data_IF_925996824603
#
_entry.id   IF_925996824603
#
_cell.length_a   1.000
_cell.length_b   1.000
_cell.length_c   1.000
_cell.angle_alpha   90.00
_cell.angle_beta   90.00
_cell.angle_gamma   90.00
#
_symmetry.space_group_name_H-M   'P 1'
#
loop_
_entity.id
_entity.type
_entity.pdbx_description
1 polymer ?
#
# COMPACT_ATOMS: atom_id res chain seq x y z
N UNK A 1 -2.13 20.74 4.57
CA UNK A 1 -2.21 19.39 4.00
C UNK A 1 -3.43 18.51 3.02
N UNK A 2 -3.18 18.29 2.21
CA UNK A 2 -4.48 17.86 1.10
C UNK A 2 -5.18 16.60 1.75
N UNK A 3 -5.86 16.49 2.42
CA UNK A 3 -6.59 15.21 2.99
C UNK A 3 -7.48 14.53 2.07
N UNK A 4 -7.09 13.38 2.03
CA UNK A 4 -8.01 12.07 1.08
C UNK A 4 -9.11 11.76 1.68
N UNK A 5 -9.74 11.78 0.77
CA UNK A 5 -11.28 11.37 1.06
C UNK A 5 -11.79 9.51 0.24
N UNK A 6 -12.05 9.31 1.39
CA UNK A 6 -12.75 7.70 1.04
C UNK A 6 -13.83 7.54 0.07
N UNK A 7 -14.29 6.51 -0.50
CA UNK A 7 -15.04 6.79 -1.79
C UNK A 7 -16.54 7.35 -1.31
N UNK A 8 -16.81 7.71 0.25
CA UNK A 8 -17.83 8.35 0.67
C UNK A 8 -17.66 9.68 0.77
N UNK A 9 -16.29 10.47 0.31
CA UNK A 9 -16.46 11.71 0.44
C UNK A 9 -15.97 12.17 2.06
N UNK A 10 -15.67 10.95 2.57
CA UNK A 10 -15.39 11.14 3.91
C UNK A 10 -13.73 11.16 4.44
N UNK A 11 -12.87 12.03 5.13
CA UNK A 11 -11.37 11.86 5.71
C UNK A 11 -11.56 11.01 7.06
N UNK A 12 -11.41 9.78 6.63
CA UNK A 12 -10.54 8.82 7.83
C UNK A 12 -9.96 9.38 8.62
N UNK A 13 -10.31 9.55 10.25
CA UNK A 13 -9.42 9.80 11.41
C UNK A 13 -8.59 8.82 11.23
N UNK A 14 -7.62 9.78 11.62
CA UNK A 14 -6.38 8.96 11.90
C UNK A 14 -6.29 9.16 13.53
N UNK A 15 -5.85 7.66 14.15
CA UNK A 15 -6.35 7.37 15.57
C UNK A 15 -5.08 7.77 16.83
N UNK A 16 -5.11 8.21 17.62
CA UNK A 16 -4.48 8.64 18.81
C UNK A 16 -4.76 8.54 19.95
N UNK A 17 -4.16 9.39 20.95
CA UNK A 17 -4.30 8.95 22.40
C UNK A 17 -4.01 10.59 23.07
N UNK A 18 -4.83 11.42 23.59
CA UNK A 18 -4.10 12.87 24.46
C UNK A 18 -3.43 12.07 25.74
N UNK A 19 -2.26 13.28 25.82
CA UNK A 19 -1.14 12.63 26.56
C UNK A 19 -1.71 12.31 28.20
N UNK A 20 -2.52 13.66 28.65
CA UNK A 20 -2.58 13.34 29.74
C UNK A 20 -3.56 12.52 30.57
N UNK A 21 -5.14 12.24 29.61
CA UNK A 21 -6.27 11.96 29.99
C UNK A 21 -6.03 10.15 29.52
N UNK A 22 -4.90 9.70 28.59
CA UNK A 22 -4.90 8.22 28.14
C UNK A 22 -5.96 7.96 27.27
N UNK A 23 -6.67 8.80 26.87
CA UNK A 23 -7.90 8.71 26.12
C UNK A 23 -7.64 8.46 24.86
N UNK A 24 -7.91 7.58 24.29
CA UNK A 24 -8.22 7.14 22.30
C UNK A 24 -8.97 8.17 22.07
N UNK A 25 -8.41 8.99 21.08
CA UNK A 25 -9.30 9.53 19.87
C UNK A 25 -8.73 9.64 18.65
N UNK A 26 -9.58 9.66 17.80
CA UNK A 26 -10.02 10.37 16.60
C UNK A 26 -9.31 11.54 15.91
N UNK A 27 -8.63 11.68 14.90
CA UNK A 27 -7.95 12.96 14.42
C UNK A 27 -8.45 13.46 13.44
N UNK A 28 -8.77 14.26 13.07
CA UNK A 28 -8.64 14.58 12.08
C UNK A 28 -7.87 16.40 11.69
N UNK A 29 -7.16 16.34 10.53
CA UNK A 29 -6.47 17.41 9.71
C UNK A 29 -7.15 17.84 8.97
N UNK A 30 -7.32 19.13 8.70
CA UNK A 30 -7.58 20.17 7.51
C UNK A 30 -7.07 21.27 7.38
N UNK A 31 -6.83 21.80 6.28
CA UNK A 31 -6.39 23.46 6.41
C UNK A 31 -6.56 24.20 7.19
N UNK A 32 -7.28 24.25 8.22
CA UNK A 32 -8.28 25.34 9.50
C UNK A 32 -8.04 24.39 10.82
N UNK A 33 -7.49 23.58 11.08
CA UNK A 33 -7.01 22.89 12.19
C UNK A 33 -7.16 21.53 12.19
N UNK A 34 -6.68 21.40 13.52
CA UNK A 34 -6.83 19.35 13.84
C UNK A 34 -8.07 19.67 14.95
N UNK A 35 -8.89 18.56 14.39
CA UNK A 35 -10.64 18.10 15.25
C UNK A 35 -10.20 16.90 16.06
N UNK A 36 -10.53 16.64 17.12
CA UNK A 36 -9.89 15.40 18.38
C UNK A 36 -11.31 15.69 19.11
N UNK A 37 -11.89 13.96 18.48
CA UNK A 37 -12.84 13.63 19.56
C UNK A 37 -12.82 12.10 20.25
N UNK A 38 -13.25 11.99 21.28
CA UNK A 38 -13.13 10.87 21.78
C UNK A 38 -13.25 9.20 20.79
N UNK A 39 -12.78 8.23 20.36
CA UNK A 39 -13.45 6.96 19.77
C UNK A 39 -14.40 6.44 20.80
N UNK A 40 -14.97 6.85 22.08
CA UNK A 40 -15.75 6.31 22.72
C UNK A 40 -16.42 7.82 23.01
N UNK A 41 -17.52 8.04 22.37
CA UNK A 41 -18.39 9.50 22.97
C UNK A 41 -18.64 9.44 23.47
N UNK A 42 -19.17 9.07 24.80
CA UNK A 42 -19.14 8.65 26.36
C UNK A 42 -18.82 9.61 27.56
N UNK A 43 -16.94 9.08 26.92
CA UNK A 43 -15.78 9.93 27.42
C UNK A 43 -16.00 10.96 26.29
N UNK A 44 -17.04 12.27 26.36
CA UNK A 44 -16.96 13.94 25.57
C UNK A 44 -16.28 15.03 26.70
N UNK A 45 -17.36 14.05 27.87
CA UNK A 45 -17.15 15.50 28.90
C UNK A 45 -16.05 15.13 29.95
N UNK A 46 -15.05 13.83 29.75
CA UNK A 46 -13.70 13.86 30.01
C UNK A 46 -12.61 14.04 29.51
N UNK A 47 -12.65 14.10 27.92
CA UNK A 47 -11.97 14.83 26.89
C UNK A 47 -12.18 16.47 27.07
N UNK A 48 -13.14 16.83 27.13
CA UNK A 48 -13.57 18.50 27.65
C UNK A 48 -12.98 19.23 29.03
N UNK A 49 -13.37 18.13 29.94
CA UNK A 49 -12.68 18.80 31.03
C UNK A 49 -11.21 18.94 31.06
N UNK A 50 -10.55 17.95 30.28
CA UNK A 50 -8.80 17.44 30.27
C UNK A 50 -8.24 18.86 29.29
N UNK A 51 -8.75 19.29 28.37
CA UNK A 51 -8.67 19.89 27.69
C UNK A 51 -8.86 21.75 28.14
N UNK A 52 -10.08 21.91 29.06
CA UNK A 52 -10.17 23.02 29.91
C UNK A 52 -9.29 23.36 31.32
N UNK A 53 -8.69 21.93 31.34
CA UNK A 53 -7.80 22.06 32.75
C UNK A 53 -6.02 22.49 32.51
N UNK A 54 -6.02 22.21 31.85
CA UNK A 54 -4.71 22.44 30.75
C UNK A 54 -4.40 23.71 29.99
N UNK A 55 -3.63 24.24 29.69
CA UNK A 55 -3.12 25.55 29.28
C UNK A 55 -2.17 24.78 27.74
N UNK A 56 -1.64 23.38 27.59
CA UNK A 56 -1.02 22.93 27.17
C UNK A 56 -1.27 21.43 27.00
N UNK A 57 -1.78 20.93 25.69
CA UNK A 57 -1.58 19.40 25.73
C UNK A 57 -0.93 18.87 24.76
N UNK A 58 -0.59 17.41 24.33
CA UNK A 58 0.21 16.78 23.80
C UNK A 58 -0.78 15.29 23.47
N UNK A 59 -0.82 15.66 21.46
CA UNK A 59 -1.22 14.31 21.17
C UNK A 59 -0.28 13.46 20.40
N UNK A 60 -0.65 11.72 21.09
CA UNK A 60 -0.10 11.24 20.43
C UNK A 60 -0.21 10.00 19.25
N UNK A 61 0.28 10.13 17.93
CA UNK A 61 -0.16 9.57 17.04
C UNK A 61 0.57 8.32 17.07
N UNK A 62 0.42 6.86 16.98
CA UNK A 62 1.33 6.08 17.32
C UNK A 62 1.27 5.75 15.29
N UNK A 63 2.70 5.76 15.46
CA UNK A 63 2.84 5.36 14.25
C UNK A 63 3.25 3.71 13.92
N UNK A 64 2.14 2.81 13.32
CA UNK A 64 2.52 1.66 13.39
C UNK A 64 4.13 1.02 12.96
N UNK A 65 4.43 0.02 13.68
CA UNK A 65 6.30 -0.51 13.41
C UNK A 65 5.67 -1.48 12.46
N UNK A 66 6.65 -1.43 11.44
CA UNK A 66 6.60 -2.61 10.01
C UNK A 66 6.19 -3.37 10.30
N UNK A 67 5.80 -3.85 11.94
CA UNK A 67 5.48 -5.66 11.81
C UNK A 67 3.77 -5.79 12.26
N UNK A 68 3.30 -4.38 12.26
CA UNK A 68 2.20 -4.13 12.88
C UNK A 68 1.31 -4.19 11.41
N UNK A 69 1.14 -4.07 10.29
CA UNK A 69 1.37 -4.05 8.79
C UNK A 69 0.27 -4.91 9.13
N UNK A 70 -0.65 -5.23 8.69
CA UNK A 70 -1.89 -6.05 8.52
C UNK A 70 -1.36 -6.86 7.23
N UNK A 71 -0.79 -8.10 7.18
CA UNK A 71 -0.42 -8.66 5.72
C UNK A 71 -1.72 -9.08 4.99
N UNK A 72 -2.90 -9.59 5.80
CA UNK A 72 -4.01 -10.14 4.71
C UNK A 72 -4.40 -8.13 3.59
N UNK A 73 -4.75 -7.36 4.74
CA UNK A 73 -5.19 -6.15 4.54
C UNK A 73 -4.02 -5.49 3.35
N UNK A 74 -2.99 -5.72 3.36
CA UNK A 74 -2.02 -5.77 2.55
C UNK A 74 -1.61 -6.45 1.90
N UNK A 75 -1.79 -7.53 1.59
CA UNK A 75 -1.61 -8.43 0.52
C UNK A 75 -3.18 -8.18 -0.77
N UNK A 76 -4.04 -8.14 -0.07
CA UNK A 76 -5.53 -7.53 -0.61
C UNK A 76 -5.47 -6.26 -1.43
N UNK A 77 -4.88 -5.43 -0.62
CA UNK A 77 -4.56 -3.99 -1.11
C UNK A 77 -3.79 -4.14 -3.06
N UNK A 78 -2.35 -4.38 -2.25
CA UNK A 78 -1.39 -4.64 -3.50
C UNK A 78 -2.42 -5.48 -4.71
N UNK A 79 -2.89 -7.10 -4.24
CA UNK A 79 -3.70 -7.69 -5.80
C UNK A 79 -4.25 -6.64 -6.13
N UNK A 80 -5.18 -5.80 -5.54
CA UNK A 80 -6.12 -4.88 -6.49
C UNK A 80 -5.36 -4.14 -6.93
N UNK A 81 -4.73 -3.59 -6.64
CA UNK A 81 -3.26 -2.62 -7.56
C UNK A 81 -3.02 -3.49 -8.79
N UNK A 82 -2.87 -4.80 -8.45
CA UNK A 82 -2.17 -5.14 -9.74
C UNK A 82 -3.20 -6.02 -10.70
N UNK A 83 -4.46 -6.34 -10.36
CA UNK A 83 -5.26 -6.03 -11.28
C UNK A 83 -6.17 -5.01 -12.12
N UNK A 84 -6.06 -4.05 -11.51
CA UNK A 84 -5.88 -2.42 -11.73
C UNK A 84 -5.45 -2.03 -12.94
N UNK A 85 -3.93 -2.10 -12.43
CA UNK A 85 -2.56 -2.16 -13.54
C UNK A 85 -2.68 -3.23 -14.66
N UNK A 86 -2.60 -3.95 -14.72
CA UNK A 86 -3.32 -4.94 -15.61
C UNK A 86 -4.05 -4.73 -16.49
N UNK A 87 -5.28 -4.65 -15.90
CA UNK A 87 -6.24 -3.92 -16.78
C UNK A 87 -5.87 -2.43 -17.51
N UNK A 88 -5.42 -1.41 -16.96
CA UNK A 88 -4.46 -0.20 -17.59
C UNK A 88 -4.08 -0.68 -18.31
N UNK A 89 -2.80 -1.46 -18.27
CA UNK A 89 -1.69 -1.90 -19.44
C UNK A 89 -2.71 -3.01 -20.47
N UNK A 90 -3.63 -3.47 -20.42
CA UNK A 90 -4.60 -4.24 -21.48
C UNK A 90 -5.65 -3.96 -21.97
N UNK A 91 -6.33 -2.72 -21.37
CA UNK A 91 -7.69 -2.30 -21.95
C UNK A 91 -7.62 -1.83 -23.58
N UNK A 92 -6.66 -1.44 -24.30
CA UNK A 92 -6.91 -0.82 -25.17
C UNK A 92 -6.37 -1.70 -26.58
N UNK A 93 -6.24 -3.69 -26.13
CA UNK A 93 -6.20 -4.13 -26.59
C UNK A 93 -7.38 -4.85 -27.09
N UNK A 94 -7.91 -5.18 -28.18
CA UNK A 94 -8.90 -5.72 -28.74
C UNK A 94 -8.78 -7.35 -28.41
N UNK A 95 -10.24 -7.66 -27.76
CA UNK A 95 -10.43 -8.53 -27.08
C UNK A 95 -9.88 -9.20 -25.47
N UNK A 96 -9.01 -7.83 -25.55
CA UNK A 96 -8.35 -8.10 -23.73
C UNK A 96 -8.97 -8.09 -22.65
N UNK A 97 -10.68 -7.28 -22.92
CA UNK A 97 -11.48 -7.73 -21.78
C UNK A 97 -12.06 -8.59 -21.80
N UNK A 98 -12.08 -9.10 -22.16
CA UNK A 98 -12.85 -10.84 -21.98
C UNK A 98 -11.59 -11.70 -21.46
N UNK A 99 -10.53 -11.74 -21.88
CA UNK A 99 -9.59 -12.42 -21.76
C UNK A 99 -9.02 -12.13 -19.81
N UNK A 100 -8.95 -10.56 -19.42
CA UNK A 100 -8.55 -10.33 -18.11
C UNK A 100 -9.93 -10.91 -16.99
N UNK A 101 -10.97 -10.85 -17.62
CA UNK A 101 -12.44 -11.54 -16.89
C UNK A 101 -12.96 -12.84 -16.96
N UNK A 102 -12.63 -14.06 -17.83
CA UNK A 102 -12.23 -14.99 -17.90
C UNK A 102 -11.31 -16.02 -17.95
N UNK A 103 -10.18 -15.40 -18.02
CA UNK A 103 -8.52 -16.21 -17.53
C UNK A 103 -8.51 -16.27 -16.15
N UNK A 104 -8.80 -18.09 -16.30
CA UNK A 104 -8.75 -18.65 -15.10
C UNK A 104 -7.11 -18.61 -14.22
N UNK A 105 -6.24 -18.42 -14.56
CA UNK A 105 -5.12 -18.24 -14.14
C UNK A 105 -5.14 -16.86 -12.88
N UNK A 106 -6.09 -16.09 -13.34
CA UNK A 106 -6.01 -14.88 -12.34
C UNK A 106 -7.70 -15.09 -11.26
N UNK A 107 -8.51 -16.57 -11.80
CA UNK A 107 -9.72 -16.24 -10.73
C UNK A 107 -9.38 -16.60 -9.32
N UNK A 108 -8.24 -17.21 -9.04
CA UNK A 108 -7.87 -17.47 -7.79
C UNK A 108 -7.71 -15.72 -6.85
N UNK A 109 -6.93 -15.27 -8.00
CA UNK A 109 -6.48 -13.76 -7.45
C UNK A 109 -7.70 -12.63 -6.97
N UNK A 110 -8.34 -12.64 -8.34
CA UNK A 110 -9.08 -11.99 -8.36
C UNK A 110 -10.64 -12.22 -7.42
N UNK A 111 -10.77 -13.57 -7.49
CA UNK A 111 -12.01 -14.00 -5.66
C UNK A 111 -11.52 -13.94 -4.42
N UNK A 112 -10.20 -13.89 -4.56
CA UNK A 112 -9.16 -13.22 -2.98
C UNK A 112 -9.17 -12.06 -2.51
N UNK A 113 -9.20 -10.67 -3.86
CA UNK A 113 -9.50 -9.72 -4.06
C UNK A 113 -10.44 -9.11 -3.32
N UNK A 114 -11.72 -10.00 -4.36
CA UNK A 114 -12.55 -9.33 -4.25
C UNK A 114 -13.78 -9.58 -3.14
N UNK A 115 -13.46 -10.54 -2.30
CA UNK A 115 -14.06 -11.40 -1.11
C UNK A 115 -13.23 -11.23 0.10
N UNK A 116 -11.62 -12.24 -0.20
CA UNK A 116 -10.87 -12.20 0.62
C UNK A 116 -10.86 -13.47 1.39
N UNK A 117 -11.76 -14.82 0.83
CA UNK A 117 -12.18 -16.25 1.55
C UNK A 117 -10.93 -17.27 1.13
N UNK A 118 -10.84 -17.13 -0.23
CA UNK A 118 -10.43 -17.85 -0.70
C UNK A 118 -9.54 -17.82 -1.63
N UNK A 119 -7.66 -17.76 -1.56
CA UNK A 119 -7.50 -18.63 -0.20
C UNK A 119 -7.10 -17.74 0.41
N UNK A 120 -6.88 -17.97 1.94
CA UNK A 120 -6.97 -17.19 3.22
C UNK A 120 -5.83 -16.26 3.02
N UNK A 121 -5.03 -16.40 2.82
CA UNK A 121 -3.60 -15.53 2.42
C UNK A 121 -3.07 -15.68 1.13
N UNK A 122 -2.07 -14.68 0.68
CA UNK A 122 -1.97 -14.25 -0.75
C UNK A 122 -0.28 -13.88 -0.67
N UNK A 123 0.48 -14.12 -0.55
CA UNK A 123 1.63 -14.13 0.03
C UNK A 123 2.10 -12.93 -0.60
N UNK A 124 3.18 -11.74 0.07
CA UNK A 124 3.89 -10.52 -1.15
C UNK A 124 5.15 -10.73 -0.32
N UNK A 125 6.08 -10.28 -1.40
CA UNK A 125 8.01 -10.41 -1.21
C UNK A 125 7.35 -8.57 -0.60
N UNK A 126 8.38 -8.19 0.09
CA UNK A 126 8.50 -6.82 0.56
C UNK A 126 10.09 -6.53 0.71
N UNK A 127 10.42 -5.41 0.53
CA UNK A 127 11.68 -4.73 0.54
C UNK A 127 11.99 -3.17 0.93
N UNK A 128 12.76 -2.76 1.19
CA UNK A 128 13.38 -1.22 0.92
C UNK A 128 14.34 -1.12 -0.57
N UNK A 129 13.53 0.00 -1.47
CA UNK A 129 14.29 0.41 -2.45
C UNK A 129 14.90 0.98 -2.39
N UNK A 130 14.70 2.81 -1.61
CA UNK A 130 15.30 3.68 -1.62
C UNK A 130 14.73 4.59 -0.42
N UNK A 131 14.91 5.54 0.08
CA UNK A 131 14.60 6.28 1.48
C UNK A 131 12.87 6.93 0.84
N UNK A 132 12.34 7.08 1.97
CA UNK A 132 10.70 7.70 1.16
C UNK A 132 10.80 9.18 0.96
N UNK A 133 12.04 10.25 1.25
CA UNK A 133 12.67 11.58 1.60
C UNK A 133 14.23 11.27 0.37
N UNK A 134 13.81 10.06 -0.74
CA UNK A 134 14.91 10.39 -1.54
C UNK A 134 14.70 10.97 -2.54
N UNK A 135 15.76 11.69 -3.04
CA UNK A 135 15.07 13.07 -4.29
C UNK A 135 16.52 11.87 -5.46
N UNK A 136 15.31 11.78 -6.47
CA UNK A 136 16.02 11.65 -7.80
C UNK A 136 16.63 12.72 -9.00
N UNK A 137 17.28 12.96 -9.51
CA UNK A 137 17.75 13.45 -10.52
C UNK A 137 17.54 13.18 -12.15
N UNK A 138 16.46 13.86 -12.88
CA UNK A 138 16.37 14.04 -14.33
C UNK A 138 17.22 15.05 -14.65
N UNK A 139 18.26 15.50 -15.55
CA UNK A 139 19.11 16.74 -16.16
C UNK A 139 18.77 17.64 -14.95
N UNK A 140 18.05 18.36 -15.24
CA UNK A 140 17.94 19.40 -14.02
C UNK A 140 17.00 19.58 -13.31
N UNK A 141 16.00 18.58 -13.69
CA UNK A 141 15.01 18.68 -12.22
C UNK A 141 15.42 17.46 -11.40
N UNK A 142 14.69 17.67 -9.88
CA UNK A 142 15.12 17.26 -8.78
C UNK A 142 13.24 17.05 -8.37
N UNK A 143 13.40 15.12 -7.84
CA UNK A 143 11.58 14.88 -7.75
C UNK A 143 11.85 13.68 -7.00
N UNK A 144 11.04 13.58 -6.16
CA UNK A 144 10.46 12.19 -5.48
C UNK A 144 9.79 11.59 -6.00
N UNK A 145 9.98 10.02 -5.81
CA UNK A 145 9.15 8.86 -6.31
C UNK A 145 7.93 8.68 -5.72
N UNK A 146 7.25 8.66 -5.63
CA UNK A 146 5.88 8.82 -4.75
C UNK A 146 5.40 6.82 -4.98
N UNK A 147 5.38 6.57 -6.17
CA UNK A 147 5.16 5.24 -6.84
C UNK A 147 5.80 4.98 -8.20
N UNK A 148 5.92 3.38 -8.24
CA UNK A 148 6.32 3.08 -9.56
C UNK A 148 6.25 1.67 -9.79
N UNK A 149 5.53 1.18 -11.32
CA UNK A 149 5.34 0.01 -10.94
C UNK A 149 5.41 -0.73 -12.59
N UNK A 150 5.53 -2.25 -12.34
CA UNK A 150 5.85 -3.11 -12.95
C UNK A 150 5.52 -4.64 -13.24
N UNK A 151 4.81 -5.16 -14.53
CA UNK A 151 4.95 -6.50 -14.83
C UNK A 151 6.31 -7.24 -15.55
N UNK A 152 6.38 -8.60 -14.36
CA UNK A 152 7.59 -9.83 -15.24
C UNK A 152 6.67 -10.55 -15.16
N UNK A 153 6.86 -11.15 -16.62
CA UNK A 153 6.25 -12.12 -17.38
C UNK A 153 7.70 -12.94 -17.33
N UNK A 154 7.32 -14.66 -17.40
CA UNK A 154 8.36 -15.14 -17.09
C UNK A 154 8.16 -16.53 -17.76
N UNK A 155 9.40 -16.88 -18.39
CA UNK A 155 9.25 -18.30 -19.61
C UNK A 155 8.67 -19.61 -18.99
N UNK A 156 8.46 -19.38 -17.91
CA UNK A 156 7.87 -20.65 -16.77
C UNK A 156 6.14 -19.97 -16.98
N UNK A 157 5.73 -19.15 -17.61
CA UNK A 157 4.27 -18.64 -17.70
C UNK A 157 4.02 -17.54 -16.45
N UNK A 158 4.99 -17.39 -15.69
CA UNK A 158 4.50 -16.72 -13.97
C UNK A 158 4.66 -15.31 -14.75
N UNK A 159 3.27 -14.72 -13.78
CA UNK A 159 3.50 -13.18 -13.89
C UNK A 159 3.34 -12.77 -12.42
N UNK A 160 4.55 -11.56 -12.77
CA UNK A 160 4.68 -11.20 -11.35
C UNK A 160 3.86 -9.48 -11.22
N UNK A 161 3.80 -9.06 -10.46
CA UNK A 161 2.99 -7.82 -10.53
C UNK A 161 4.27 -6.98 -9.24
N UNK A 162 4.93 -5.97 -9.39
CA UNK A 162 5.92 -5.38 -8.24
C UNK A 162 5.31 -3.81 -8.53
N UNK A 163 5.09 -3.35 -7.12
CA UNK A 163 5.12 -2.14 -6.89
C UNK A 163 6.08 -1.42 -5.45
N UNK A 164 6.39 -0.23 -6.07
CA UNK A 164 7.12 0.71 -5.13
C UNK A 164 6.17 1.75 -4.59
N UNK A 165 6.35 1.72 -3.71
CA UNK A 165 5.34 3.37 -2.80
C UNK A 165 6.10 3.55 -1.73
N UNK A 166 6.19 4.84 -1.54
CA UNK A 166 7.61 5.85 -0.95
C UNK A 166 9.11 4.89 -0.62
N UNK A 167 9.41 4.36 -1.80
CA UNK A 167 10.84 3.20 -2.15
C UNK A 167 10.55 2.30 -1.13
N UNK A 168 9.34 1.34 -0.93
CA UNK A 168 8.96 0.37 -0.12
C UNK A 168 8.66 -0.39 -1.43
N UNK A 169 9.11 -1.57 -2.10
CA UNK A 169 8.89 -2.45 -2.92
C UNK A 169 8.25 -3.54 -1.91
N UNK A 170 7.16 -4.03 -2.97
CA UNK A 170 5.80 -4.94 -2.43
C UNK A 170 6.18 -5.40 -3.97
N UNK A 171 5.82 -6.82 -3.72
CA UNK A 171 5.82 -7.90 -5.02
C UNK A 171 4.75 -8.98 -4.72
N UNK A 172 3.99 -9.30 -5.78
CA UNK A 172 2.98 -10.58 -5.72
C UNK A 172 3.05 -11.51 -6.88
N UNK A 173 3.06 -13.00 -6.96
CA UNK A 173 2.54 -13.79 -8.01
C UNK A 173 1.21 -13.90 -7.91
N UNK A 174 0.94 -13.28 -9.55
CA UNK A 174 -0.54 -12.92 -10.00
C UNK A 174 -1.87 -14.45 -9.95
N UNK A 175 -0.44 -15.53 -10.42
CA UNK A 175 -0.86 -17.08 -10.18
C UNK A 175 -1.30 -17.75 -9.48
N UNK A 176 -0.29 -17.43 -8.20
CA UNK A 176 0.49 -18.40 -7.06
C UNK A 176 -0.34 -17.55 -5.88
N UNK A 177 -0.79 -18.22 -4.79
CA UNK A 177 -0.57 -17.49 -3.36
C UNK A 177 0.93 -17.47 -2.41
N UNK A 178 1.52 -18.09 -3.28
CA UNK A 178 2.99 -18.23 -2.34
C UNK A 178 3.90 -17.80 -2.86
N UNK A 179 4.84 -17.03 -2.89
CA UNK A 179 5.60 -16.07 -3.35
C UNK A 179 7.36 -16.58 -3.47
N UNK A 180 7.05 -18.26 -3.41
CA UNK A 180 8.72 -18.69 -3.56
C UNK A 180 8.95 -18.64 -5.12
N UNK A 181 8.08 -18.51 -5.72
CA UNK A 181 8.22 -18.78 -7.35
C UNK A 181 8.74 -16.61 -7.69
N UNK A 182 8.74 -16.28 -7.03
CA UNK A 182 8.89 -14.54 -7.21
C UNK A 182 10.41 -14.37 -6.31
N UNK A 183 10.73 -15.13 -4.97
CA UNK A 183 11.78 -15.32 -4.62
C UNK A 183 13.13 -16.03 -5.12
N UNK A 184 12.73 -16.79 -6.17
CA UNK A 184 13.43 -17.97 -6.86
C UNK A 184 13.83 -16.99 -8.01
N UNK A 185 13.22 -15.97 -8.63
CA UNK A 185 13.30 -15.17 -10.26
C UNK A 185 13.86 -14.31 -9.11
N UNK A 186 13.95 -13.81 -8.21
CA UNK A 186 15.37 -12.59 -7.85
C UNK A 186 16.38 -13.49 -7.33
N UNK A 187 16.83 -14.37 -6.84
CA UNK A 187 17.81 -14.93 -6.25
C UNK A 187 18.49 -15.46 -7.88
N UNK A 188 17.91 -15.72 -8.99
CA UNK A 188 18.32 -15.71 -10.31
C UNK A 188 18.94 -14.56 -11.06
N UNK A 189 18.41 -12.97 -10.53
CA UNK A 189 18.85 -12.20 -11.03
C UNK A 189 19.87 -11.27 -9.75
N UNK A 190 20.44 -11.82 -8.76
CA UNK A 190 21.07 -11.71 -7.59
C UNK A 190 20.57 -10.53 -6.99
N UNK A 191 19.44 -10.39 -6.73
CA UNK A 191 18.15 -9.86 -6.38
C UNK A 191 18.50 -8.49 -6.82
N UNK A 192 18.24 -8.21 -8.28
CA UNK A 192 17.93 -7.04 -8.91
C UNK A 192 16.83 -6.74 -8.76
N UNK A 193 16.62 -5.34 -8.24
CA UNK A 193 14.84 -5.00 -8.29
C UNK A 193 14.63 -5.02 -10.29
N UNK A 194 12.63 -5.86 -10.40
CA UNK A 194 12.71 -5.53 -11.59
C UNK A 194 11.99 -4.06 -12.31
N UNK A 195 12.25 -3.38 -11.19
CA UNK A 195 11.97 -1.68 -11.17
C UNK A 195 12.72 -1.10 -11.62
N UNK A 196 14.31 -1.74 -11.06
CA UNK A 196 15.49 -1.05 -11.48
C UNK A 196 16.51 -1.82 -12.02
N UNK A 197 16.07 -2.83 -12.89
CA UNK A 197 16.99 -3.43 -14.05
C UNK A 197 18.70 -2.65 -13.40
N UNK A 198 19.48 -3.40 -13.31
CA UNK A 198 21.12 -3.24 -13.78
C UNK A 198 20.86 -3.14 -15.14
N UNK A 199 21.51 -2.21 -15.67
CA UNK A 199 21.40 -2.28 -17.01
C UNK A 199 22.24 -3.40 -17.61
N UNK A 200 21.58 -4.17 -18.21
CA UNK A 200 22.36 -5.62 -19.27
C UNK A 200 23.19 -5.14 -20.09
N UNK A 201 24.38 -5.03 -19.42
CA UNK A 201 25.57 -5.06 -20.55
C UNK A 201 25.55 -6.02 -21.52
N UNK A 202 24.48 -5.92 -22.80
CA UNK A 202 24.39 -7.03 -23.67
C UNK A 202 23.70 -5.86 -24.69
N UNK A 203 24.00 -6.01 -26.04
CA UNK A 203 25.70 -6.48 -26.39
C UNK A 203 25.97 -5.91 -27.68
#
# INVERSE_FOLDING_TARGET
MMAVRNKRGRIPPMSGHFSHSKIPVNIWTDSTGIFVEPRDRSRAGELERSLLAETQGTLLVPVPHKSQVDRHLMSRFIGKVAIEALALRVMQLDGWRKELLSNEGLEALRRFVRVGEKPKEWQFHRRRLHRFDQRFRDGTDTFELLHEYDFVYTDKNLLFFIIAIFGEEFAIDMGNPDIQSYETYLRQRDGASPLHPIATKDC
#
